data_IF_459434286358
#
_entry.id   IF_459434286358
#
_cell.length_a   1.000
_cell.length_b   1.000
_cell.length_c   1.000
_cell.angle_alpha   90.00
_cell.angle_beta   90.00
_cell.angle_gamma   90.00
#
_symmetry.space_group_name_H-M   'P 1'
#
loop_
_entity.id
_entity.type
_entity.pdbx_description
1 polymer ?
#
# COMPACT_ATOMS: atom_id res chain seq x y z
N UNK A 1 -0.63 15.82 27.27
CA UNK A 1 -0.77 17.38 26.55
C UNK A 1 0.42 16.92 24.88
N UNK A 2 -0.21 16.44 24.03
CA UNK A 2 0.64 16.00 23.19
C UNK A 2 0.87 17.06 22.72
N UNK A 3 2.40 16.76 22.26
CA UNK A 3 3.59 17.98 21.61
C UNK A 3 3.00 18.20 20.35
N UNK A 4 2.10 19.06 20.01
CA UNK A 4 1.76 19.55 18.59
C UNK A 4 2.82 19.92 18.02
N UNK A 5 3.01 18.59 16.87
CA UNK A 5 4.28 18.81 15.91
C UNK A 5 3.93 19.88 15.01
N UNK A 6 4.79 21.03 15.23
CA UNK A 6 5.00 22.29 14.01
C UNK A 6 4.97 21.68 12.84
N UNK A 7 4.65 21.83 12.12
CA UNK A 7 4.58 22.04 10.96
C UNK A 7 4.96 22.87 10.00
N UNK A 8 6.40 22.44 9.62
CA UNK A 8 7.08 24.41 8.78
C UNK A 8 6.33 24.28 7.25
N UNK A 9 6.12 25.45 7.32
CA UNK A 9 5.26 25.78 5.95
C UNK A 9 6.33 26.83 5.24
N UNK A 10 5.82 26.79 3.65
CA UNK A 10 6.52 27.91 2.96
C UNK A 10 6.10 29.04 3.26
N UNK A 11 6.84 30.57 3.14
CA UNK A 11 6.17 31.59 3.29
C UNK A 11 4.72 31.70 2.34
N UNK A 12 4.98 31.29 0.69
CA UNK A 12 3.81 31.25 0.35
C UNK A 12 2.55 30.16 0.28
N UNK A 13 2.87 29.21 0.79
CA UNK A 13 2.13 28.12 1.29
C UNK A 13 0.72 28.53 1.47
N UNK A 14 -0.10 28.29 0.89
CA UNK A 14 -1.99 28.38 1.17
C UNK A 14 -2.56 27.84 2.01
N UNK A 15 -1.95 26.25 1.90
CA UNK A 15 -2.51 25.16 2.43
C UNK A 15 -2.98 25.17 4.12
N UNK A 16 -3.92 24.58 4.76
CA UNK A 16 -3.98 24.45 6.02
C UNK A 16 -3.13 22.95 6.23
N UNK A 17 -2.91 22.73 7.20
CA UNK A 17 -2.37 21.32 7.75
C UNK A 17 -2.91 20.56 9.18
N UNK A 18 -2.75 19.43 9.33
CA UNK A 18 -3.40 18.97 10.39
C UNK A 18 -2.38 17.60 10.54
N UNK A 19 -1.70 16.76 11.94
CA UNK A 19 -1.56 15.97 11.64
C UNK A 19 -2.09 15.52 13.38
N UNK A 20 -2.93 13.98 12.60
CA UNK A 20 -3.09 13.35 13.70
C UNK A 20 -2.82 11.61 13.81
N UNK A 21 -3.03 11.30 14.87
CA UNK A 21 -2.76 9.75 15.50
C UNK A 21 -4.42 9.57 15.65
N UNK A 22 -4.54 8.48 14.83
CA UNK A 22 -5.88 7.84 15.43
C UNK A 22 -5.70 6.72 16.41
N UNK A 23 -6.74 6.41 17.35
CA UNK A 23 -6.74 4.96 17.97
C UNK A 23 -5.86 4.01 18.05
N UNK A 24 -5.24 3.56 16.85
CA UNK A 24 -5.39 2.17 16.37
C UNK A 24 -3.77 2.41 16.02
N UNK A 25 -3.18 3.43 16.23
CA UNK A 25 -1.81 4.18 16.09
C UNK A 25 -1.56 4.42 14.30
N UNK A 26 -3.17 4.89 13.47
CA UNK A 26 -2.23 5.42 12.18
C UNK A 26 -2.03 6.54 12.32
N UNK A 27 -1.08 6.71 11.81
CA UNK A 27 -0.50 8.61 11.52
C UNK A 27 -1.38 8.81 10.41
N UNK A 28 -2.13 10.34 10.37
CA UNK A 28 -2.61 10.89 9.11
C UNK A 28 -2.19 12.19 9.28
N UNK A 29 -2.07 12.80 7.86
CA UNK A 29 -1.94 14.04 7.37
C UNK A 29 -3.33 14.84 6.75
N UNK A 30 -3.55 15.58 7.44
CA UNK A 30 -4.90 16.14 7.02
C UNK A 30 -4.64 17.83 5.82
N UNK A 31 -4.79 17.82 4.53
CA UNK A 31 -4.30 19.05 3.72
C UNK A 31 -5.54 19.59 3.66
N UNK A 32 -5.95 20.94 3.94
CA UNK A 32 -6.79 21.90 3.03
C UNK A 32 -6.18 22.64 2.07
N UNK A 33 -6.59 22.55 0.75
CA UNK A 33 -6.35 23.30 -0.48
C UNK A 33 -7.11 23.95 -0.45
N UNK A 34 -7.80 25.25 -0.49
CA UNK A 34 -8.80 25.98 -0.90
C UNK A 34 -9.01 26.28 -2.14
N UNK A 35 -7.67 25.45 -3.03
CA UNK A 35 -8.35 25.77 -4.79
C UNK A 35 -7.86 24.50 -5.19
N UNK A 36 -8.05 23.33 -4.70
CA UNK A 36 -7.86 21.73 -5.34
C UNK A 36 -9.42 21.48 -5.74
N UNK A 37 -8.55 21.60 -7.22
CA UNK A 37 -10.07 20.80 -8.18
C UNK A 37 -10.29 19.03 -7.96
N UNK A 38 -9.51 18.61 -7.16
CA UNK A 38 -9.25 17.20 -6.75
C UNK A 38 -9.15 16.99 -5.51
N UNK A 39 -9.19 15.68 -5.05
CA UNK A 39 -9.27 15.47 -3.72
C UNK A 39 -8.37 14.24 -3.79
N UNK A 40 -7.39 13.99 -2.97
CA UNK A 40 -6.88 12.58 -3.33
C UNK A 40 -6.20 12.38 -1.61
N UNK A 41 -5.91 10.96 -1.55
CA UNK A 41 -5.25 10.43 -0.44
C UNK A 41 -4.38 9.10 -1.21
N UNK A 42 -3.51 9.22 0.07
CA UNK A 42 -2.12 8.64 -0.43
C UNK A 42 -1.96 7.67 0.95
N UNK A 43 -1.85 6.26 1.11
CA UNK A 43 -1.23 5.40 2.57
C UNK A 43 -0.16 4.49 1.94
N UNK A 44 1.19 4.79 2.87
CA UNK A 44 2.03 4.09 2.56
C UNK A 44 1.64 3.06 4.23
N UNK A 45 2.49 2.13 3.46
CA UNK A 45 2.49 0.72 4.45
C UNK A 45 4.23 0.25 5.04
N UNK A 46 4.76 0.41 6.04
CA UNK A 46 6.15 -0.38 6.31
C UNK A 46 5.97 -1.52 6.18
N UNK A 47 6.05 -1.94 4.65
CA UNK A 47 6.23 -3.71 4.59
C UNK A 47 6.73 -3.06 3.04
N UNK A 48 7.46 -3.66 2.18
CA UNK A 48 8.21 -3.35 0.86
C UNK A 48 8.75 -5.14 0.41
N UNK A 49 9.23 -5.19 0.07
CA UNK A 49 9.99 -6.94 -0.88
C UNK A 49 11.25 -7.23 0.43
N UNK A 50 11.72 -6.48 1.02
CA UNK A 50 12.79 -6.77 2.50
C UNK A 50 11.88 -7.91 3.30
N UNK A 51 10.77 -7.42 3.28
CA UNK A 51 9.65 -8.35 4.13
C UNK A 51 9.40 -9.68 3.51
N UNK A 52 9.63 -10.06 2.32
CA UNK A 52 9.59 -11.27 1.52
C UNK A 52 10.25 -12.22 2.17
N UNK A 53 9.22 -13.58 2.48
CA UNK A 53 9.94 -14.79 2.64
C UNK A 53 10.76 -14.61 1.60
N UNK A 54 12.19 -15.36 2.11
CA UNK A 54 13.30 -15.96 1.19
C UNK A 54 12.64 -17.26 0.07
N UNK A 55 12.08 -18.19 0.39
CA UNK A 55 11.09 -18.73 -0.83
C UNK A 55 9.84 -18.24 -1.21
N UNK A 56 9.51 -17.27 -0.95
CA UNK A 56 8.18 -16.22 -1.89
C UNK A 56 8.91 -15.23 -2.02
N UNK A 57 9.44 -14.75 -2.49
CA UNK A 57 10.30 -13.58 -3.58
C UNK A 57 9.07 -12.72 -4.01
N UNK A 58 8.85 -11.69 -4.04
CA UNK A 58 7.70 -11.12 -4.49
C UNK A 58 6.54 -11.23 -3.77
N UNK A 59 6.14 -11.69 -2.53
CA UNK A 59 4.93 -11.73 -2.01
C UNK A 59 4.99 -10.29 -1.56
N UNK A 60 5.77 -9.32 -1.37
CA UNK A 60 4.80 -7.82 -1.12
C UNK A 60 4.18 -7.82 -2.56
N UNK A 61 5.06 -7.64 -3.77
CA UNK A 61 4.23 -7.22 -4.60
C UNK A 61 2.73 -7.89 -4.93
N UNK A 62 2.70 -9.34 -4.83
CA UNK A 62 1.96 -9.93 -5.15
C UNK A 62 0.61 -9.18 -4.32
N UNK A 63 0.84 -9.22 -3.09
CA UNK A 63 -0.18 -8.79 -2.05
C UNK A 63 -0.62 -7.45 -2.42
N UNK A 64 0.22 -6.34 -3.20
CA UNK A 64 -0.57 -5.00 -3.39
C UNK A 64 -1.60 -5.25 -4.65
N UNK A 65 -1.45 -6.69 -5.63
CA UNK A 65 -2.13 -6.89 -6.86
C UNK A 65 -3.39 -7.62 -6.13
N UNK A 66 -3.25 -8.33 -5.35
CA UNK A 66 -4.28 -8.97 -4.53
C UNK A 66 -5.33 -7.55 -3.56
N UNK A 67 -4.86 -6.77 -3.43
CA UNK A 67 -5.67 -5.96 -2.45
C UNK A 67 -6.97 -4.88 -3.61
N UNK A 68 -6.51 -5.39 -4.48
CA UNK A 68 -7.17 -4.61 -5.62
C UNK A 68 -8.84 -5.27 -5.66
N UNK A 69 -8.73 -6.48 -5.84
CA UNK A 69 -9.73 -7.17 -6.17
C UNK A 69 -10.64 -8.09 -5.52
N UNK A 70 -11.16 -6.61 -4.69
CA UNK A 70 -12.30 -7.18 -3.73
C UNK A 70 -12.05 -6.70 -2.33
N UNK A 71 -13.07 -6.32 -1.70
CA UNK A 71 -13.13 -6.07 -0.60
C UNK A 71 -14.33 -6.85 0.56
N UNK A 72 -14.65 -7.06 1.72
CA UNK A 72 -15.98 -7.53 1.89
C UNK A 72 -17.38 -6.84 1.83
N UNK A 73 -17.16 -5.33 1.69
CA UNK A 73 -17.70 -4.15 0.92
C UNK A 73 -18.00 -4.29 0.02
N UNK A 74 -16.93 -4.08 -0.96
CA UNK A 74 -17.05 -4.07 -2.45
C UNK A 74 -16.32 -5.34 -3.14
N UNK A 75 -17.27 -6.50 -3.22
CA UNK A 75 -16.67 -7.91 -3.05
C UNK A 75 -16.52 -7.78 -5.05
N UNK A 76 -16.75 -7.25 -5.77
CA UNK A 76 -16.84 -7.52 -7.46
C UNK A 76 -15.29 -6.70 -7.96
N UNK A 77 -14.82 -7.95 -8.18
CA UNK A 77 -13.13 -7.54 -9.07
C UNK A 77 -13.54 -6.36 -9.54
N UNK A 78 -12.43 -5.12 -9.82
CA UNK A 78 -12.28 -3.77 -11.02
C UNK A 78 -13.66 -3.26 -10.48
N UNK A 79 -14.56 -3.20 -9.22
CA UNK A 79 -15.39 -1.90 -9.11
C UNK A 79 -14.47 -1.45 -8.54
N UNK A 80 -13.60 -0.72 -7.49
CA UNK A 80 -13.14 0.11 -7.39
C UNK A 80 -12.44 0.93 -8.33
N UNK A 81 -11.17 0.64 -9.49
CA UNK A 81 -10.84 0.68 -10.61
C UNK A 81 -11.83 1.30 -11.74
N UNK A 82 -12.87 0.74 -11.56
CA UNK A 82 -14.45 1.95 -12.47
C UNK A 82 -15.44 2.95 -11.86
N UNK A 83 -15.16 2.76 -10.44
CA UNK A 83 -15.52 3.63 -9.34
C UNK A 83 -14.70 5.13 -9.81
N UNK A 84 -13.00 4.93 -9.21
CA UNK A 84 -12.39 5.85 -9.35
C UNK A 84 -12.64 6.69 -10.78
N UNK A 85 -12.38 5.59 -12.30
CA UNK A 85 -12.06 5.72 -13.48
C UNK A 85 -13.19 6.85 -13.85
N UNK A 86 -14.65 6.38 -13.81
CA UNK A 86 -15.93 6.93 -14.18
C UNK A 86 -16.45 8.13 -13.11
N UNK A 87 -15.45 8.55 -12.77
CA UNK A 87 -15.79 9.71 -11.56
C UNK A 87 -14.29 10.72 -11.70
N UNK A 88 -13.71 10.35 -13.03
CA UNK A 88 -12.35 11.42 -13.23
C UNK A 88 -11.17 11.15 -12.80
N UNK A 89 -10.90 10.03 -11.67
CA UNK A 89 -10.16 9.45 -10.87
C UNK A 89 -8.86 8.68 -12.01
N UNK A 90 -7.82 8.68 -10.70
CA UNK A 90 -6.44 7.90 -11.14
C UNK A 90 -6.74 6.84 -9.92
N UNK A 91 -6.05 5.61 -10.07
CA UNK A 91 -4.95 5.05 -8.72
C UNK A 91 -3.87 4.14 -9.60
N UNK A 92 -3.42 3.77 -8.37
CA UNK A 92 -2.08 3.02 -8.46
C UNK A 92 -1.45 2.78 -7.38
N UNK A 93 -0.79 1.98 -7.20
CA UNK A 93 0.31 1.56 -6.09
C UNK A 93 1.51 0.99 -6.53
N UNK A 94 2.58 0.58 -5.61
CA UNK A 94 3.53 0.30 -5.93
C UNK A 94 4.35 -0.16 -4.74
N UNK A 95 5.32 -1.28 -4.98
CA UNK A 95 5.91 -2.16 -3.93
C UNK A 95 7.57 -1.76 -4.13
N UNK A 96 7.82 -0.91 -3.17
CA UNK A 96 9.62 -0.90 -2.85
C UNK A 96 10.15 -1.57 -2.22
N UNK A 97 11.20 -1.41 -1.41
CA UNK A 97 12.32 -1.96 -0.53
C UNK A 97 11.81 -2.36 0.75
N UNK A 98 11.21 -1.44 1.48
CA UNK A 98 10.86 -1.51 2.69
C UNK A 98 8.92 -0.60 2.91
N UNK A 99 9.02 0.08 1.61
CA UNK A 99 7.74 0.30 1.77
C UNK A 99 6.65 -0.18 0.72
N UNK A 100 5.21 -0.16 0.55
CA UNK A 100 4.21 -0.46 -0.42
C UNK A 100 3.44 1.18 -0.28
N UNK A 101 3.03 1.25 -1.17
CA UNK A 101 1.72 2.94 -0.77
C UNK A 101 0.23 2.74 -2.21
N UNK A 102 -0.14 3.00 -1.84
CA UNK A 102 -1.55 2.88 -2.29
C UNK A 102 -2.11 4.50 -2.37
N UNK A 103 -2.70 4.69 -3.77
CA UNK A 103 -3.05 5.91 -3.88
C UNK A 103 -4.14 6.29 -5.02
N UNK A 104 -4.97 7.18 -5.00
CA UNK A 104 -5.81 8.16 -5.70
C UNK A 104 -5.93 9.14 -5.88
N UNK A 105 -6.41 9.80 -6.94
CA UNK A 105 -7.09 11.19 -6.74
C UNK A 105 -8.40 11.12 -7.76
N UNK A 106 -9.39 11.78 -7.28
CA UNK A 106 -10.79 11.81 -8.11
C UNK A 106 -11.58 12.99 -7.94
N UNK A 107 -12.53 13.63 -8.45
CA UNK A 107 -13.42 14.58 -8.26
C UNK A 107 -13.68 14.51 -6.65
N UNK A 108 -13.72 15.97 -6.49
CA UNK A 108 -14.02 16.05 -4.60
C UNK A 108 -15.33 15.75 -3.88
N UNK A 109 -16.54 15.78 -5.02
CA UNK A 109 -17.81 14.78 -4.80
C UNK A 109 -18.19 13.67 -4.65
N UNK A 110 -16.80 13.12 -5.14
CA UNK A 110 -17.12 11.49 -4.85
C UNK A 110 -15.82 11.54 -3.96
N UNK A 111 -15.20 12.10 -3.49
CA UNK A 111 -14.20 11.68 -2.45
C UNK A 111 -14.37 10.61 -1.38
N UNK A 112 -15.95 11.18 -0.30
CA UNK A 112 -16.14 9.77 0.95
C UNK A 112 -16.14 8.69 0.15
N UNK A 113 -16.64 8.87 -0.68
CA UNK A 113 -17.29 7.20 -0.82
C UNK A 113 -15.77 6.29 -1.82
N UNK A 114 -14.89 7.13 -2.14
CA UNK A 114 -13.79 6.59 -2.53
C UNK A 114 -12.81 6.30 -1.29
N UNK A 115 -12.37 7.19 -0.01
CA UNK A 115 -11.94 7.03 0.81
C UNK A 115 -12.65 5.93 1.45
N UNK A 116 -14.21 5.51 1.54
CA UNK A 116 -14.36 4.33 2.36
C UNK A 116 -14.20 3.07 1.51
N UNK A 117 -14.12 3.20 0.16
CA UNK A 117 -13.68 2.03 -0.55
C UNK A 117 -11.82 1.81 -0.17
N UNK A 118 -11.47 2.88 -0.22
CA UNK A 118 -9.79 2.66 -0.27
C UNK A 118 -9.71 2.05 1.36
N UNK A 119 -10.15 2.43 2.08
CA UNK A 119 -9.70 2.23 3.58
C UNK A 119 -10.24 0.31 3.94
N UNK A 120 -10.66 -0.07 3.20
CA UNK A 120 -11.66 -1.44 2.73
C UNK A 120 -10.18 -2.51 2.51
N UNK A 121 -9.38 -2.17 1.63
CA UNK A 121 -8.34 -2.37 1.35
C UNK A 121 -7.09 -3.28 2.60
N UNK A 122 -7.38 -1.87 3.31
CA UNK A 122 -6.61 -2.30 4.75
C UNK A 122 -7.37 -3.10 6.13
N UNK A 123 -8.33 -3.09 5.85
CA UNK A 123 -9.69 -3.84 6.54
C UNK A 123 -9.72 -4.66 6.45
N UNK A 124 -10.23 -5.31 5.35
CA UNK A 124 -11.19 -6.77 4.89
C UNK A 124 -10.68 -6.89 3.42
N UNK A 125 -9.70 -7.37 2.85
CA UNK A 125 -9.40 -7.92 1.38
C UNK A 125 -10.10 -9.12 1.51
N UNK A 126 -10.81 -9.52 0.41
CA UNK A 126 -10.92 -11.07 0.15
C UNK A 126 -10.65 -12.08 0.00
N UNK A 127 -9.37 -11.50 -0.84
CA UNK A 127 -8.27 -12.64 -1.26
C UNK A 127 -8.83 -13.44 -1.83
N UNK A 128 -9.82 -13.32 -2.70
CA UNK A 128 -10.43 -14.27 -3.48
C UNK A 128 -10.02 -15.37 -4.46
N UNK A 129 -9.99 -16.55 -3.99
CA UNK A 129 -9.34 -17.68 -4.16
C UNK A 129 -9.24 -17.85 -6.26
N UNK A 130 -10.03 -17.52 -6.51
CA UNK A 130 -10.78 -18.18 -7.82
C UNK A 130 -10.19 -16.70 -8.81
N UNK A 131 -9.48 -15.82 -8.50
CA UNK A 131 -8.13 -14.66 -8.75
C UNK A 131 -6.85 -14.35 -8.62
N UNK A 132 -6.81 -15.82 -7.75
CA UNK A 132 -5.42 -15.85 -7.48
C UNK A 132 -4.21 -16.27 -8.64
N UNK A 133 -4.67 -17.40 -9.68
CA UNK A 133 -4.01 -17.96 -10.09
C UNK A 133 -3.96 -16.56 -11.48
N UNK A 134 -4.56 -15.84 -11.90
CA UNK A 134 -5.17 -14.89 -12.45
C UNK A 134 -3.81 -14.03 -12.18
N UNK A 135 -4.12 -13.38 -11.11
CA UNK A 135 -3.14 -12.66 -10.25
C UNK A 135 -1.68 -12.80 -10.44
N UNK A 136 -1.15 -14.28 -10.59
CA UNK A 136 0.33 -14.67 -10.61
C UNK A 136 0.94 -14.82 -12.11
N UNK A 137 -0.39 -14.57 -13.03
CA UNK A 137 0.15 -14.87 -14.24
C UNK A 137 0.24 -13.53 -14.88
N UNK A 138 -0.69 -12.30 -13.82
CA UNK A 138 -0.53 -10.98 -14.44
C UNK A 138 1.12 -10.90 -13.87
N UNK A 139 1.21 -10.91 -13.26
CA UNK A 139 2.52 -10.54 -12.86
C UNK A 139 3.89 -11.37 -13.25
N UNK A 140 3.56 -12.81 -13.82
CA UNK A 140 4.86 -13.47 -14.86
C UNK A 140 4.71 -12.47 -15.78
N UNK A 141 3.66 -11.46 -16.79
CA UNK A 141 3.33 -11.09 -17.72
C UNK A 141 4.66 -9.89 -17.49
N UNK A 142 4.22 -9.42 -16.30
CA UNK A 142 5.17 -8.03 -16.06
C UNK A 142 6.55 -8.28 -15.75
N UNK A 143 6.68 -9.15 -15.14
CA UNK A 143 8.33 -9.76 -14.85
C UNK A 143 8.52 -10.15 -16.84
N UNK A 144 7.81 -10.86 -17.14
CA UNK A 144 9.08 -10.58 -18.86
C UNK A 144 8.92 -9.52 -19.33
N UNK A 145 7.78 -8.57 -19.43
CA UNK A 145 8.00 -7.37 -20.34
C UNK A 145 9.25 -6.31 -19.49
N UNK A 146 10.10 -6.57 -18.31
CA UNK A 146 10.91 -6.14 -17.84
C UNK A 146 12.12 -6.58 -17.85
N UNK A 147 12.68 -7.88 -18.06
CA UNK A 147 13.16 -8.77 -18.41
C UNK A 147 13.99 -8.47 -19.61
N UNK A 148 13.83 -7.51 -20.53
CA UNK A 148 14.51 -6.90 -21.50
C UNK A 148 14.87 -5.57 -21.13
N UNK A 149 14.41 -4.62 -20.20
CA UNK A 149 14.52 -3.58 -19.74
C UNK A 149 15.84 -3.17 -18.85
N UNK A 150 17.02 -2.44 -19.56
CA UNK A 150 18.31 -2.38 -19.33
C UNK A 150 18.72 -2.12 -17.99
N UNK A 151 17.58 -0.99 -17.84
CA UNK A 151 17.69 -0.61 -16.46
C UNK A 151 17.50 -1.22 -15.24
N UNK A 152 16.68 -2.26 -15.27
CA UNK A 152 16.33 -3.40 -14.39
C UNK A 152 17.35 -4.59 -14.23
N UNK A 153 17.68 -5.00 -15.54
CA UNK A 153 18.78 -5.75 -15.36
C UNK A 153 19.97 -5.00 -14.70
N UNK A 154 20.64 -4.28 -15.02
CA UNK A 154 21.25 -3.40 -14.40
C UNK A 154 21.33 -3.68 -12.53
N UNK A 155 19.73 -3.39 -12.32
CA UNK A 155 19.50 -2.82 -10.63
C UNK A 155 19.49 -4.47 -10.25
N UNK A 156 19.28 -5.46 -11.12
CA UNK A 156 18.95 -7.11 -10.39
C UNK A 156 20.85 -7.52 -10.22
N UNK A 157 21.70 -6.77 -11.00
CA UNK A 157 23.12 -7.10 -11.06
C UNK A 157 23.40 -6.68 -10.27
N UNK A 158 22.80 -5.56 -9.75
CA UNK A 158 23.49 -4.71 -8.40
C UNK A 158 23.17 -5.51 -7.12
N UNK A 159 21.58 -6.06 -7.15
CA UNK A 159 21.50 -7.00 -5.91
C UNK A 159 21.90 -8.03 -5.66
N UNK A 160 22.66 -8.96 -7.08
CA UNK A 160 23.26 -10.29 -7.09
C UNK A 160 24.85 -9.35 -6.48
N UNK A 161 25.41 -8.77 -6.37
CA UNK A 161 26.94 -7.81 -5.66
C UNK A 161 26.84 -7.42 -4.32
N UNK A 162 25.95 -7.55 -3.49
CA UNK A 162 25.59 -7.13 -2.29
C UNK A 162 25.78 -8.48 -1.47
N UNK A 163 25.92 -8.03 0.02
CA UNK A 163 25.75 -9.54 0.83
C UNK A 163 24.22 -9.63 0.91
N UNK A 164 24.43 -11.47 0.17
CA UNK A 164 23.29 -12.67 0.34
C UNK A 164 21.93 -12.15 1.23
N UNK A 165 22.68 -12.28 2.36
CA UNK A 165 22.14 -12.29 3.57
C UNK A 165 21.13 -10.83 3.48
N UNK A 166 21.69 -9.88 3.30
CA UNK A 166 20.53 -8.43 3.43
C UNK A 166 19.55 -8.74 2.47
N UNK A 167 18.45 -8.30 3.06
CA UNK A 167 16.93 -8.69 2.50
C UNK A 167 17.41 -7.73 0.92
N UNK A 168 18.14 -6.78 0.52
CA UNK A 168 18.06 -6.07 -0.55
C UNK A 168 18.47 -7.17 -1.92
N UNK A 169 19.25 -8.30 -1.53
CA UNK A 169 20.11 -9.31 -2.55
C UNK A 169 18.47 -9.78 -3.29
N UNK A 170 17.07 -9.75 -2.62
CA UNK A 170 15.77 -10.34 -2.66
C UNK A 170 15.70 -9.94 -4.17
N UNK A 171 14.68 -11.07 -5.11
CA UNK A 171 14.16 -10.78 -6.27
C UNK A 171 12.91 -9.78 -6.06
N UNK A 172 12.49 -9.14 -6.29
CA UNK A 172 11.63 -8.16 -5.81
C UNK A 172 10.49 -8.27 -6.51
N UNK A 173 10.24 -8.84 -7.85
CA UNK A 173 8.91 -8.81 -9.09
C UNK A 173 7.71 -10.02 -8.38
N UNK A 174 8.41 -11.08 -8.37
CA UNK A 174 7.94 -12.17 -8.31
C UNK A 174 7.82 -12.67 -10.10
N UNK A 175 7.27 -14.16 -9.59
CA UNK A 175 7.06 -14.81 -11.12
C UNK A 175 6.50 -15.84 -11.03
N UNK A 176 6.05 -16.90 -11.46
CA UNK A 176 5.59 -18.42 -11.53
C UNK A 176 6.30 -19.09 -10.88
N UNK A 177 7.45 -18.92 -10.80
CA UNK A 177 8.56 -19.90 -9.69
C UNK A 177 8.66 -19.74 -8.59
N UNK A 178 8.49 -18.36 -8.09
CA UNK A 178 8.81 -18.10 -6.96
C UNK A 178 7.28 -17.79 -6.13
N UNK A 179 6.25 -17.62 -6.59
CA UNK A 179 4.89 -16.95 -6.22
C UNK A 179 4.11 -18.69 -7.36
N UNK A 180 3.91 -19.66 -6.13
CA UNK A 180 3.15 -21.35 -6.24
C UNK A 180 2.80 -21.82 -5.06
N UNK A 181 1.39 -22.55 -5.53
CA UNK A 181 1.69 -23.52 -3.90
C UNK A 181 3.02 -24.47 -3.80
N UNK A 182 2.85 -24.55 -2.78
CA UNK A 182 3.51 -25.72 -2.11
C UNK A 182 3.09 -26.55 -1.66
N UNK A 183 4.00 -27.74 -0.85
CA UNK A 183 3.80 -28.66 -0.13
C UNK A 183 2.98 -28.46 1.24
N UNK A 184 3.31 -27.24 1.60
CA UNK A 184 3.55 -26.69 3.01
C UNK A 184 1.91 -25.75 2.90
N UNK A 185 1.56 -25.63 2.09
CA UNK A 185 0.30 -24.46 1.59
C UNK A 185 0.10 -23.74 0.64
N UNK A 186 -0.93 -22.98 0.45
CA UNK A 186 -1.27 -22.31 -0.77
C UNK A 186 -1.00 -21.15 -0.45
N UNK A 187 -0.57 -20.74 -1.84
CA UNK A 187 0.01 -18.71 -1.76
C UNK A 187 -1.24 -18.04 -1.45
N UNK A 188 -2.65 -18.58 -1.28
CA UNK A 188 -3.26 -17.56 -0.96
C UNK A 188 -3.27 -17.45 0.38
N UNK A 189 -3.15 -18.69 1.18
CA UNK A 189 -2.68 -18.57 3.00
C UNK A 189 -1.80 -17.90 3.55
N UNK A 190 -0.58 -18.10 2.63
CA UNK A 190 0.86 -17.41 2.62
C UNK A 190 0.46 -15.84 2.85
N UNK A 191 -0.03 -15.16 1.61
CA UNK A 191 -0.50 -13.88 1.55
C UNK A 191 -1.23 -13.13 2.59
N UNK A 192 -2.19 -14.18 3.20
CA UNK A 192 -3.42 -13.44 4.07
C UNK A 192 -2.54 -13.64 5.82
N UNK A 193 -1.86 -14.45 5.82
CA UNK A 193 -0.54 -14.36 6.89
C UNK A 193 0.29 -12.97 6.34
N UNK A 194 0.54 -12.98 5.37
CA UNK A 194 1.91 -11.78 5.28
C UNK A 194 1.17 -10.43 5.70
N UNK A 195 -0.47 -10.44 4.77
CA UNK A 195 -1.04 -9.57 5.21
C UNK A 195 -1.22 -9.02 6.86
N UNK A 196 -1.57 -9.96 7.79
CA UNK A 196 -2.06 -9.79 9.17
C UNK A 196 -0.99 -9.75 9.88
N UNK A 197 0.41 -9.90 9.46
CA UNK A 197 1.64 -9.62 9.66
C UNK A 197 2.19 -8.50 9.80
N UNK A 198 1.91 -7.76 8.37
CA UNK A 198 2.74 -6.88 7.95
C UNK A 198 2.01 -5.36 8.31
N UNK A 199 0.37 -5.53 7.54
CA UNK A 199 -0.30 -5.05 7.50
C UNK A 199 -1.38 -3.93 8.54
N UNK A 200 -0.28 -3.87 9.30
CA UNK A 200 -0.83 -2.99 11.13
C UNK A 200 -0.98 -1.28 10.61
N UNK A 201 -2.06 -0.86 11.11
CA UNK A 201 -2.36 0.89 11.49
C UNK A 201 -0.94 1.42 11.40
N UNK A 202 -0.37 0.73 12.84
CA UNK A 202 0.68 1.84 13.51
C UNK A 202 2.25 1.93 12.57
N UNK A 203 2.25 1.20 12.00
CA UNK A 203 3.16 1.27 10.56
C UNK A 203 2.19 1.39 8.99
N UNK A 204 1.31 2.36 9.41
CA UNK A 204 1.06 2.81 8.55
C UNK A 204 0.41 4.50 8.66
N UNK A 205 1.05 5.20 7.47
CA UNK A 205 0.91 6.62 7.56
C UNK A 205 -0.05 6.92 6.34
N UNK A 206 -1.09 7.60 6.49
CA UNK A 206 -2.11 8.12 5.50
C UNK A 206 -1.28 10.05 5.39
N UNK A 207 -1.55 10.48 3.89
CA UNK A 207 -2.15 11.82 3.52
C UNK A 207 -3.41 11.86 2.68
N UNK A 208 -4.05 13.08 3.51
CA UNK A 208 -5.34 13.30 2.55
C UNK A 208 -5.66 14.62 1.92
N UNK A 209 -5.84 14.83 0.71
CA UNK A 209 -5.62 16.44 0.62
C UNK A 209 -6.87 16.70 -0.21
N UNK A 210 -7.36 17.71 0.79
CA UNK A 210 -8.87 18.15 -0.34
C UNK A 210 -8.97 19.57 -0.08
N UNK A 211 -10.50 20.38 -0.98
CA UNK A 211 -11.17 21.35 -0.74
C UNK A 211 -11.77 21.36 0.43
N UNK A 212 -12.35 20.39 1.18
CA UNK A 212 -12.57 19.84 2.38
C UNK A 212 -12.15 20.72 3.48
N UNK A 213 -12.78 21.40 4.57
CA UNK A 213 -12.01 21.84 5.99
C UNK A 213 -11.61 20.98 6.38
N UNK A 214 -10.65 20.95 7.18
CA UNK A 214 -9.75 20.21 8.18
C UNK A 214 -10.53 19.16 8.79
N UNK A 215 -12.02 19.64 10.03
CA UNK A 215 -12.76 19.44 10.39
C UNK A 215 -13.86 17.74 9.49
N UNK A 216 -14.35 18.09 8.01
CA UNK A 216 -14.71 17.48 7.61
C UNK A 216 -13.60 16.44 7.35
N UNK A 217 -12.35 16.76 6.71
CA UNK A 217 -11.71 15.92 6.34
C UNK A 217 -11.34 14.84 7.74
N UNK A 218 -10.79 15.02 9.10
CA UNK A 218 -11.00 14.54 10.26
C UNK A 218 -12.02 13.57 9.90
N UNK A 219 -13.37 14.24 10.66
CA UNK A 219 -14.05 13.35 10.60
C UNK A 219 -14.32 12.00 9.81
N UNK A 220 -14.46 12.28 8.26
CA UNK A 220 -14.40 11.24 7.20
C UNK A 220 -13.49 10.00 8.32
N UNK A 221 -11.83 10.92 8.01
CA UNK A 221 -11.37 9.58 8.70
C UNK A 221 -11.42 8.74 9.87
N UNK A 222 -11.79 9.49 10.46
CA UNK A 222 -12.44 8.93 12.12
C UNK A 222 -13.47 8.15 11.68
N UNK A 223 -14.15 8.08 10.69
CA UNK A 223 -15.27 7.16 10.08
C UNK A 223 -15.05 5.57 10.13
N UNK A 224 -13.79 6.27 8.95
CA UNK A 224 -13.56 4.87 8.03
C UNK A 224 -12.18 3.78 8.50
N UNK A 225 -11.42 4.51 8.65
CA UNK A 225 -9.76 4.06 9.01
C UNK A 225 -9.40 3.37 10.23
N UNK A 226 -10.48 3.76 11.57
CA UNK A 226 -10.37 3.03 12.94
C UNK A 226 -10.46 1.49 12.86
N UNK A 227 -11.22 1.06 12.15
CA UNK A 227 -10.98 -0.68 12.02
C UNK A 227 -10.11 -1.64 11.60
N UNK A 228 -8.97 -0.31 10.99
CA UNK A 228 -7.49 -1.13 10.49
C UNK A 228 -7.11 -1.92 11.63
N UNK A 229 -6.86 -2.87 11.55
CA UNK A 229 -6.14 -3.56 13.28
C UNK A 229 -5.02 -2.76 13.29
N UNK A 230 -4.52 -2.92 14.68
CA UNK A 230 -3.24 -3.18 15.23
C UNK A 230 -2.43 -4.26 15.30
N UNK A 231 -1.27 -4.49 15.01
CA UNK A 231 -0.49 -5.83 15.51
C UNK A 231 0.42 -5.33 16.55
N UNK A 232 0.73 -6.22 17.67
CA UNK A 232 2.04 -6.42 18.03
C UNK A 232 3.16 -6.75 17.61
N UNK A 233 3.38 -7.22 16.60
CA UNK A 233 4.29 -7.62 15.40
C UNK A 233 5.08 -6.30 15.48
N UNK A 234 6.47 -6.59 15.91
CA UNK A 234 7.68 -6.01 15.95
C UNK A 234 8.83 -6.30 14.83
N UNK A 235 8.72 -5.56 14.07
CA UNK A 235 9.71 -5.89 12.74
C UNK A 235 10.91 -5.44 13.01
N UNK A 236 12.22 -6.41 13.36
CA UNK A 236 13.22 -6.27 13.75
C UNK A 236 13.88 -5.42 12.79
N UNK A 237 14.76 -4.61 12.96
CA UNK A 237 15.88 -3.48 12.26
C UNK A 237 16.74 -5.02 11.54
N UNK A 238 17.03 -3.89 10.37
CA UNK A 238 18.20 -4.80 9.45
C UNK A 238 19.23 -4.87 10.26
N UNK A 239 20.10 -5.61 10.70
CA UNK A 239 21.14 -5.86 11.13
C UNK A 239 22.95 -6.18 10.63
N UNK A 240 22.33 -6.72 8.81
CA UNK A 240 23.13 -7.01 8.34
C UNK A 240 23.47 -6.07 7.47
N UNK A 241 24.94 -6.28 6.91
CA UNK A 241 25.49 -4.93 6.37
C UNK A 241 25.35 -5.07 4.57
N UNK A 242 25.14 -4.32 4.21
CA UNK A 242 24.84 -4.20 2.47
C UNK A 242 26.28 -4.78 1.44
N UNK A 243 27.29 -4.52 2.11
CA UNK A 243 28.82 -5.06 1.32
C UNK A 243 29.38 -5.47 2.96
#
# INVERSE_FOLDING_TARGET
MADLMQIYRAPDDRCDYRYLELSNGLRVLLIHDPIAERSAASLAVNCGHFADPPERQGMAHFLEHMLFLGTEAFPHPGEYQAFISQHGGNHNAWTGTEHSNYFFDIATEFFEESLHRFSQFFICPTFNASLVDRERHAIESEYRMKISDDVRRCYQVHKETVNPEHPFSKFSVGNLLTLHDSTEGSLREEVKAFFAQHYSADKMALVVQSDWSLDQQEQTIRQFFPAIVQSEVITPPISVPLY
#
